data_IF_393832173476
#
_entry.id   IF_393832173476
#
_cell.length_a   1.000
_cell.length_b   1.000
_cell.length_c   1.000
_cell.angle_alpha   90.00
_cell.angle_beta   90.00
_cell.angle_gamma   90.00
#
_symmetry.space_group_name_H-M   'P 1'
#
loop_
_entity.id
_entity.type
_entity.pdbx_description
1 polymer ?
#
# COMPACT_ATOMS: atom_id res chain seq x y z
N UNK A 1 -13.26 19.59 8.09
CA UNK A 1 -13.44 18.81 6.74
C UNK A 1 -12.36 18.33 5.95
N UNK A 2 -12.52 16.80 5.40
CA UNK A 2 -11.47 16.80 4.86
C UNK A 2 -11.25 17.48 3.23
N UNK A 3 -10.15 17.95 3.04
CA UNK A 3 -10.41 18.61 1.63
C UNK A 3 -9.88 17.40 0.72
N UNK A 4 -10.26 17.78 -0.47
CA UNK A 4 -10.46 17.04 -1.53
C UNK A 4 -8.67 16.84 -1.96
N UNK A 5 -8.10 17.59 -2.06
CA UNK A 5 -6.58 18.09 -1.83
C UNK A 5 -5.69 16.98 -0.70
N UNK A 6 -6.29 16.94 0.37
CA UNK A 6 -5.67 15.91 1.38
C UNK A 6 -6.22 14.63 1.16
N UNK A 7 -7.28 14.26 0.75
CA UNK A 7 -7.71 12.45 0.67
C UNK A 7 -6.77 12.38 -1.00
N UNK A 8 -6.63 13.04 -2.04
CA UNK A 8 -5.57 12.83 -3.21
C UNK A 8 -4.31 12.89 -2.25
N UNK A 9 -3.78 13.97 -1.68
CA UNK A 9 -2.26 13.70 -0.64
C UNK A 9 -1.90 12.17 -0.10
N UNK A 10 -3.31 11.85 0.41
CA UNK A 10 -3.45 10.66 1.32
C UNK A 10 -2.86 9.35 0.38
N UNK A 11 -3.84 9.28 -0.98
CA UNK A 11 -3.64 8.01 -1.58
C UNK A 11 -2.27 8.32 -2.38
N UNK A 12 -1.61 9.58 -2.63
CA UNK A 12 -0.69 9.97 -3.69
C UNK A 12 0.45 9.48 -2.74
N UNK A 13 0.41 9.75 -1.63
CA UNK A 13 1.55 9.19 -0.85
C UNK A 13 1.05 8.13 -0.27
N UNK A 14 0.61 7.22 -0.33
CA UNK A 14 0.20 5.61 0.30
C UNK A 14 0.81 4.76 -1.05
N UNK A 15 0.67 5.30 -2.72
CA UNK A 15 0.84 5.13 -3.70
C UNK A 15 1.96 4.75 -4.52
N UNK A 16 2.80 6.38 -3.85
CA UNK A 16 4.38 6.25 -3.78
C UNK A 16 5.13 6.29 -2.77
N UNK A 17 4.47 5.87 -1.79
CA UNK A 17 4.82 5.53 -0.44
C UNK A 17 5.43 3.87 -0.13
N UNK A 18 5.67 3.77 0.76
CA UNK A 18 5.96 2.35 1.62
C UNK A 18 4.55 1.24 1.24
N UNK A 19 3.47 1.71 1.35
CA UNK A 19 3.28 0.67 0.84
C UNK A 19 2.91 -0.32 -0.50
N UNK A 20 2.42 1.18 -1.44
CA UNK A 20 3.10 0.93 -2.71
C UNK A 20 3.98 0.67 -3.17
N UNK A 21 5.15 0.84 -3.08
CA UNK A 21 6.70 0.22 -3.43
C UNK A 21 7.10 -0.91 -2.97
N UNK A 22 6.67 -0.95 -1.67
CA UNK A 22 7.13 -2.58 -0.78
C UNK A 22 5.96 -3.36 -1.28
N UNK A 23 5.18 -2.88 -1.32
CA UNK A 23 3.47 -4.21 -1.96
C UNK A 23 3.87 -4.65 -3.40
N UNK A 24 4.08 -3.74 -4.27
CA UNK A 24 4.82 -4.18 -5.55
C UNK A 24 5.95 -5.22 -5.61
N UNK A 25 6.80 -4.47 -4.68
CA UNK A 25 7.89 -5.38 -4.59
C UNK A 25 7.93 -6.46 -3.82
N UNK A 26 7.10 -7.12 -2.55
CA UNK A 26 7.34 -8.12 -2.33
C UNK A 26 5.90 -9.11 -3.16
N UNK A 27 5.03 -8.35 -3.47
CA UNK A 27 4.22 -9.30 -4.39
C UNK A 27 4.95 -9.84 -5.90
N UNK A 28 5.83 -8.71 -6.60
CA UNK A 28 6.97 -9.95 -7.09
C UNK A 28 7.47 -10.71 -6.39
N UNK A 29 7.81 -11.12 -5.82
CA UNK A 29 8.82 -12.21 -5.09
C UNK A 29 7.55 -13.58 -5.38
N UNK A 30 6.34 -13.32 -5.45
CA UNK A 30 5.62 -14.42 -4.87
C UNK A 30 4.77 -14.57 -6.33
N UNK A 31 4.67 -16.11 -6.23
CA UNK A 31 3.75 -16.81 -7.43
C UNK A 31 2.28 -16.56 -7.55
N UNK A 32 1.99 -17.05 -6.40
CA UNK A 32 0.50 -16.76 -5.87
C UNK A 32 -0.12 -15.55 -5.42
N UNK A 33 -1.40 -15.96 -6.65
CA UNK A 33 -2.28 -14.47 -6.44
C UNK A 33 -2.43 -13.88 -4.96
N UNK A 34 -2.94 -15.14 -3.51
CA UNK A 34 -3.17 -15.06 -2.35
C UNK A 34 -2.51 -14.63 -1.29
N UNK A 35 -0.78 -15.29 -1.88
CA UNK A 35 0.36 -14.62 -0.70
C UNK A 35 0.33 -13.17 -1.32
N UNK A 36 0.64 -13.11 -2.55
CA UNK A 36 0.51 -11.38 -3.12
C UNK A 36 -0.47 -10.34 -2.66
N UNK A 37 -1.70 -10.76 -2.15
CA UNK A 37 -2.63 -10.06 -1.72
C UNK A 37 -2.55 -10.00 -0.15
N UNK A 38 -1.94 -11.27 0.72
CA UNK A 38 -1.87 -10.94 2.30
C UNK A 38 -0.54 -10.26 2.56
N UNK A 39 0.70 -10.61 1.90
CA UNK A 39 1.68 -9.86 1.96
C UNK A 39 1.66 -8.09 1.64
N UNK A 40 0.71 -7.89 0.21
CA UNK A 40 0.24 -6.20 0.17
C UNK A 40 -0.58 -6.00 1.37
N UNK A 41 -1.67 -6.47 1.54
CA UNK A 41 -2.40 -6.63 3.08
C UNK A 41 -1.89 -5.88 4.41
N UNK A 42 -0.68 -7.03 4.42
CA UNK A 42 0.42 -6.64 5.93
C UNK A 42 1.14 -5.45 5.95
N UNK A 43 1.50 -5.53 4.79
CA UNK A 43 2.43 -3.90 4.48
C UNK A 43 1.24 -2.71 4.53
N UNK A 44 0.47 -3.01 3.88
CA UNK A 44 -0.93 -1.61 3.35
C UNK A 44 -1.52 -0.77 5.04
N UNK A 45 -1.18 -2.48 6.11
CA UNK A 45 -0.95 -1.80 7.50
C UNK A 45 -0.75 -1.78 8.23
N UNK A 46 0.68 -2.53 8.38
CA UNK A 46 2.00 -2.53 8.98
C UNK A 46 2.79 -1.15 8.91
N UNK A 47 2.47 -0.30 7.26
CA UNK A 47 2.87 1.19 7.21
C UNK A 47 2.21 2.61 7.80
N UNK A 48 1.31 2.59 7.84
CA UNK A 48 0.40 3.40 8.55
C UNK A 48 0.98 2.88 10.12
N UNK A 49 1.16 2.15 10.57
CA UNK A 49 1.53 2.10 11.95
C UNK A 49 2.90 2.01 12.60
N UNK A 50 4.19 1.89 11.31
CA UNK A 50 5.64 2.23 11.89
C UNK A 50 5.70 4.07 11.14
N UNK A 51 4.99 4.06 10.22
CA UNK A 51 5.26 5.95 9.60
C UNK A 51 4.33 6.65 10.10
N UNK A 52 3.27 6.58 10.60
CA UNK A 52 2.00 7.00 11.20
C UNK A 52 2.58 7.36 13.02
N UNK A 53 3.56 6.25 13.12
CA UNK A 53 4.14 6.50 14.82
C UNK A 53 5.18 7.50 14.59
N UNK A 54 5.65 7.88 13.59
CA UNK A 54 7.09 8.90 13.11
C UNK A 54 6.79 9.99 12.40
N UNK A 55 5.37 10.40 12.63
CA UNK A 55 3.99 11.67 12.17
C UNK A 55 4.31 12.09 13.23
N UNK A 56 4.73 12.93 13.72
CA UNK A 56 4.92 14.07 15.24
C UNK A 56 4.33 15.42 14.37
N UNK A 57 3.39 15.16 13.50
CA UNK A 57 2.80 15.94 13.27
C UNK A 57 1.21 16.32 13.23
N UNK A 58 0.60 16.59 14.93
CA UNK A 58 -1.04 17.26 14.68
C UNK A 58 -2.17 17.31 13.98
N UNK A 59 -1.65 16.13 12.65
CA UNK A 59 -2.83 15.60 12.10
C UNK A 59 -3.71 14.50 12.69
N UNK A 60 -5.09 14.53 12.78
CA UNK A 60 -5.80 13.21 13.25
C UNK A 60 -5.71 12.61 11.87
N UNK A 61 -4.77 11.52 12.12
CA UNK A 61 -4.40 10.36 10.99
C UNK A 61 -6.39 9.60 10.82
N UNK A 62 -7.36 9.41 10.46
CA UNK A 62 -8.45 9.30 10.62
C UNK A 62 -8.48 8.19 10.18
N UNK A 63 -9.45 7.17 10.47
CA UNK A 63 -9.54 5.62 10.45
C UNK A 63 -9.70 5.57 8.52
N UNK A 64 -10.39 6.69 7.78
CA UNK A 64 -9.96 6.83 5.96
C UNK A 64 -8.42 6.43 5.97
N UNK A 65 -7.26 7.33 6.23
CA UNK A 65 -6.05 7.29 5.55
C UNK A 65 -5.17 5.79 5.83
N UNK A 66 -6.08 5.13 6.84
CA UNK A 66 -5.44 3.63 7.11
C UNK A 66 -6.22 3.09 6.31
N UNK A 67 -7.41 2.60 5.60
CA UNK A 67 -8.11 1.77 5.18
C UNK A 67 -7.57 2.44 3.73
N UNK A 68 -7.32 3.17 3.60
CA UNK A 68 -6.62 4.40 2.16
C UNK A 68 -5.46 3.40 1.68
N UNK A 69 -4.70 3.27 2.97
CA UNK A 69 -3.32 2.72 3.04
C UNK A 69 -3.13 1.41 2.50
N UNK A 70 -4.11 0.30 3.59
CA UNK A 70 -4.51 -0.88 3.43
C UNK A 70 -4.62 -1.12 2.05
N UNK A 71 -5.72 -1.12 1.66
CA UNK A 71 -6.53 -1.05 0.07
C UNK A 71 -5.61 -0.85 -1.04
N UNK A 72 -4.82 0.38 -0.80
CA UNK A 72 -3.49 0.68 -2.04
C UNK A 72 -2.57 -0.20 -1.42
N UNK A 73 -2.00 -0.93 -0.64
CA UNK A 73 -1.13 -1.74 -0.45
C UNK A 73 -1.69 -3.53 -1.31
N UNK A 74 -2.56 -3.82 -0.84
CA UNK A 74 -3.47 -4.44 -0.95
C UNK A 74 -3.10 -4.92 -3.16
N UNK A 75 -3.51 -3.73 -3.44
CA UNK A 75 -4.07 -3.58 -4.50
C UNK A 75 -2.12 -3.43 -5.35
N UNK A 76 -1.59 -3.03 -4.73
CA UNK A 76 -0.08 -2.88 -5.25
C UNK A 76 0.73 -4.25 -5.05
N UNK A 77 0.45 -4.86 -3.96
CA UNK A 77 0.84 -6.72 -4.12
C UNK A 77 -0.20 -7.19 -5.33
N UNK A 78 -1.13 -7.52 -5.80
CA UNK A 78 -1.55 -8.01 -6.77
C UNK A 78 -1.12 -7.73 -7.70
N UNK A 79 -0.60 -6.20 -8.31
CA UNK A 79 -0.10 -5.69 -9.29
C UNK A 79 0.72 -6.38 -9.76
N UNK A 80 1.95 -6.08 -8.43
CA UNK A 80 3.39 -7.00 -8.69
C UNK A 80 3.40 -8.36 -8.78
N UNK A 81 2.36 -9.32 -8.29
CA UNK A 81 2.21 -10.63 -8.50
C UNK A 81 2.03 -10.67 -10.29
N UNK A 82 1.24 -9.66 -10.69
CA UNK A 82 0.53 -9.70 -12.03
C UNK A 82 1.67 -9.28 -13.28
N UNK A 83 2.53 -8.57 -12.20
CA UNK A 83 4.19 -8.14 -13.30
C UNK A 83 5.33 -9.21 -13.06
N UNK A 84 5.09 -10.14 -12.16
CA UNK A 84 5.80 -11.14 -12.50
C UNK A 84 5.44 -12.58 -13.28
N UNK A 85 3.75 -12.56 -13.23
CA UNK A 85 3.47 -13.72 -14.02
C UNK A 85 3.66 -13.20 -15.29
N UNK A 86 3.41 -11.99 -15.89
CA UNK A 86 3.57 -11.68 -17.10
C UNK A 86 5.20 -12.21 -17.72
N UNK A 87 5.82 -11.70 -16.84
CA UNK A 87 7.60 -11.57 -16.99
C UNK A 87 8.18 -12.82 -16.93
N UNK A 88 7.39 -13.81 -16.67
CA UNK A 88 7.67 -15.43 -16.89
C UNK A 88 7.11 -15.63 -17.83
N UNK A 89 6.00 -15.31 -18.61
CA UNK A 89 5.63 -15.69 -19.88
C UNK A 89 6.36 -14.99 -21.01
N UNK A 90 7.31 -14.07 -20.67
CA UNK A 90 8.14 -13.56 -21.72
C UNK A 90 9.28 -14.66 -21.67
#
# INVERSE_FOLDING_TARGET
MLSLLDLLGTIGGSILGLPGILGVALGMTTRNWIIAMILGGVIGVLTPIILGGHHSAHVPITTLEYSVSTVIGIIAGLVGCAIRRKGAML
#
